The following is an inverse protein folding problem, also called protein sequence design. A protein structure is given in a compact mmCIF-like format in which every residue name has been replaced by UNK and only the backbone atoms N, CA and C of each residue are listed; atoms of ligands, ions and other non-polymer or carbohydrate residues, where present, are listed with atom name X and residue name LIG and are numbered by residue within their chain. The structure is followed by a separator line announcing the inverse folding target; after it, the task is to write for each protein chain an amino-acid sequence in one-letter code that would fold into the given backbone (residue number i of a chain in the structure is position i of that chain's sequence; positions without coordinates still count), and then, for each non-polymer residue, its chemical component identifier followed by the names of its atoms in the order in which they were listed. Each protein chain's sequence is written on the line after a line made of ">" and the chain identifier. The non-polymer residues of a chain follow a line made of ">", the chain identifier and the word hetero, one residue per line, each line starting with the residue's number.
data_IF_318919078783
#
_entry.id   IF_318919078783
#
_cell.length_a   1.000
_cell.length_b   1.000
_cell.length_c   1.000
_cell.angle_alpha   90.00
_cell.angle_beta   90.00
_cell.angle_gamma   90.00
#
_symmetry.space_group_name_H-M   'P 1'
#
loop_
_entity.id
_entity.type
_entity.pdbx_description
1 polymer ?
#
# COMPACT_ATOMS: atom_id res chain seq x y z
N UNK A 1 -5.41 59.24 13.97
CA UNK A 1 -4.96 59.32 12.88
C UNK A 1 -5.94 59.11 12.03
N UNK A 2 -5.64 59.79 10.87
CA UNK A 2 -7.17 59.49 9.14
C UNK A 2 -6.12 59.11 8.36
N UNK A 3 -6.82 57.50 8.61
CA UNK A 3 -6.35 56.47 7.49
C UNK A 3 -7.04 56.80 5.98
N UNK A 4 -7.02 57.73 5.54
CA UNK A 4 -6.83 58.13 4.20
C UNK A 4 -5.40 58.04 3.23
N UNK A 5 -5.97 56.94 2.62
CA UNK A 5 -5.08 56.63 1.15
C UNK A 5 -5.20 57.78 0.07
N UNK A 6 -4.58 58.62 -0.22
CA UNK A 6 -4.61 59.49 -1.21
C UNK A 6 -3.84 59.25 -2.65
N UNK A 7 -4.41 59.12 -3.38
CA UNK A 7 -3.79 59.01 -5.21
C UNK A 7 -3.96 60.53 -6.11
N UNK A 8 -2.84 60.71 -6.42
CA UNK A 8 -2.76 61.79 -7.46
C UNK A 8 -3.01 61.38 -8.75
N UNK A 9 -3.87 61.61 -9.79
CA UNK A 9 -3.91 61.77 -10.88
C UNK A 9 -3.79 62.48 -11.83
N UNK A 10 -2.71 62.24 -12.98
CA UNK A 10 -2.42 63.47 -14.42
C UNK A 10 -2.93 63.01 -15.02
N UNK A 11 -3.92 63.98 -15.89
CA UNK A 11 -5.30 63.88 -16.85
C UNK A 11 -6.74 63.91 -16.31
N UNK A 12 -7.87 63.69 -17.28
CA UNK A 12 -8.86 63.70 -16.69
C UNK A 12 -9.20 62.35 -16.66
N UNK A 13 -9.47 62.09 -14.93
CA UNK A 13 -10.18 60.88 -14.68
C UNK A 13 -11.42 60.43 -14.87
N UNK A 14 -11.97 59.14 -15.31
CA UNK A 14 -13.43 59.00 -15.18
C UNK A 14 -13.64 58.00 -13.48
N UNK A 15 -14.11 58.93 -13.02
CA UNK A 15 -14.69 59.02 -11.58
C UNK A 15 -14.93 57.88 -11.12
N UNK A 16 -16.30 57.20 -12.14
CA UNK A 16 -17.01 56.29 -12.13
C UNK A 16 -16.73 54.84 -12.48
N UNK A 17 -15.79 54.69 -13.41
CA UNK A 17 -15.00 53.70 -13.72
C UNK A 17 -13.60 52.94 -13.05
N UNK A 18 -13.05 54.22 -12.21
CA UNK A 18 -12.51 54.18 -11.22
C UNK A 18 -12.63 53.45 -10.16
N UNK A 19 -13.58 53.89 -9.68
CA UNK A 19 -14.18 54.05 -8.47
C UNK A 19 -14.88 52.37 -8.20
N UNK A 20 -15.49 52.15 -9.73
CA UNK A 20 -15.93 50.35 -9.59
C UNK A 20 -14.55 49.73 -10.11
N UNK A 21 -13.72 49.92 -10.52
CA UNK A 21 -12.48 49.53 -10.19
C UNK A 21 -11.97 49.07 -9.18
N UNK A 22 -11.40 50.25 -8.47
CA UNK A 22 -10.94 50.08 -6.87
C UNK A 22 -11.90 49.29 -5.98
N UNK A 23 -13.13 49.13 -6.31
CA UNK A 23 -14.22 48.05 -5.65
C UNK A 23 -14.40 47.26 -5.77
N UNK A 24 -13.71 46.64 -7.34
CA UNK A 24 -13.84 45.58 -7.67
C UNK A 24 -12.66 44.66 -6.25
N UNK A 25 -11.67 45.71 -6.65
CA UNK A 25 -9.67 45.05 -6.34
C UNK A 25 -9.82 44.85 -4.78
N UNK A 26 -10.87 45.49 -3.98
CA UNK A 26 -11.01 45.48 -2.93
C UNK A 26 -11.87 44.49 -2.62
N UNK A 27 -12.73 44.13 -3.17
CA UNK A 27 -13.57 43.09 -3.35
C UNK A 27 -12.74 41.40 -3.33
N UNK A 28 -11.87 41.61 -3.99
CA UNK A 28 -11.31 40.99 -4.70
C UNK A 28 -10.06 40.71 -3.44
N UNK A 29 -9.38 41.50 -2.79
CA UNK A 29 -8.40 41.40 -1.69
C UNK A 29 -9.25 41.17 -0.96
N UNK A 30 -10.18 41.68 0.20
CA UNK A 30 -10.95 40.72 0.75
C UNK A 30 -11.41 39.54 0.52
N UNK A 31 -11.52 38.88 -0.17
CA UNK A 31 -11.39 37.78 -0.26
C UNK A 31 -10.63 36.65 0.01
N UNK A 32 -9.36 37.22 -0.53
CA UNK A 32 -8.12 36.43 -0.06
C UNK A 32 -7.36 36.54 1.66
N UNK A 33 -7.99 38.15 2.06
CA UNK A 33 -7.37 38.17 3.68
C UNK A 33 -8.32 37.54 4.51
N UNK A 34 -9.35 37.43 4.26
CA UNK A 34 -10.35 37.27 5.17
C UNK A 34 -10.08 35.72 5.14
N UNK A 35 -10.17 34.45 6.30
CA UNK A 35 -9.89 33.35 6.77
C UNK A 35 -11.30 32.72 6.04
N UNK A 36 -11.61 31.61 5.09
CA UNK A 36 -12.39 30.97 4.74
C UNK A 36 -13.51 30.44 5.58
N UNK A 37 -13.60 30.62 7.12
CA UNK A 37 -14.32 30.35 8.39
C UNK A 37 -13.83 31.60 9.03
N UNK A 38 -14.66 32.50 8.95
CA UNK A 38 -14.44 33.98 9.89
C UNK A 38 -15.67 34.05 11.34
N UNK A 39 -16.18 33.11 11.27
CA UNK A 39 -17.16 32.70 12.06
C UNK A 39 -16.57 32.44 13.54
N UNK A 40 -15.70 32.37 13.75
CA UNK A 40 -14.25 31.64 15.03
C UNK A 40 -14.00 32.95 15.74
N UNK A 41 -14.53 33.59 16.42
CA UNK A 41 -14.47 34.72 17.35
C UNK A 41 -13.28 35.20 17.34
N UNK A 42 -12.00 33.98 17.39
CA UNK A 42 -10.65 34.32 17.86
C UNK A 42 -9.89 33.53 16.97
N UNK A 43 -8.47 34.23 16.85
CA UNK A 43 -7.66 33.31 16.30
C UNK A 43 -7.30 31.90 16.44
N UNK A 44 -7.18 31.70 17.94
CA UNK A 44 -7.03 30.38 18.56
C UNK A 44 -7.46 29.58 17.80
N UNK A 45 -8.91 29.74 17.88
CA UNK A 45 -10.05 28.71 17.42
C UNK A 45 -9.54 28.17 15.95
N UNK A 46 -9.88 29.15 15.07
CA UNK A 46 -9.34 29.23 13.67
C UNK A 46 -8.31 28.11 13.42
N UNK A 47 -6.94 28.33 14.25
CA UNK A 47 -5.86 27.77 14.39
C UNK A 47 -6.48 26.15 14.65
N UNK A 48 -6.75 25.79 15.56
CA UNK A 48 -6.96 24.84 15.78
C UNK A 48 -8.39 24.25 15.28
N UNK A 49 -9.38 24.50 15.02
CA UNK A 49 -10.16 23.87 13.82
C UNK A 49 -9.26 23.50 12.50
N UNK A 50 -8.12 24.50 11.97
CA UNK A 50 -7.64 24.15 10.83
C UNK A 50 -6.41 23.05 10.96
N UNK A 51 -5.72 22.97 11.98
CA UNK A 51 -5.02 21.62 12.74
C UNK A 51 -5.64 20.38 12.78
N UNK A 52 -7.45 20.43 13.60
CA UNK A 52 -8.05 19.16 13.17
C UNK A 52 -8.35 18.82 12.03
N UNK A 53 -8.89 19.48 10.64
CA UNK A 53 -9.17 19.10 10.01
C UNK A 53 -8.13 18.16 9.25
N UNK A 54 -6.63 19.08 9.31
CA UNK A 54 -5.84 18.83 8.97
C UNK A 54 -5.18 17.28 9.38
N UNK A 55 -5.43 17.32 10.49
CA UNK A 55 -5.41 15.80 10.89
C UNK A 55 -6.20 14.99 10.83
N UNK A 56 -7.36 15.03 10.42
CA UNK A 56 -8.25 14.17 9.37
C UNK A 56 -8.12 14.05 8.03
N UNK A 57 -7.82 14.80 7.18
CA UNK A 57 -6.69 14.70 6.21
C UNK A 57 -6.09 13.61 6.12
N UNK A 58 -5.02 13.76 6.62
CA UNK A 58 -3.84 13.35 7.41
C UNK A 58 -4.37 11.63 7.74
N UNK A 59 -5.00 11.49 8.58
CA UNK A 59 -5.56 10.02 8.82
C UNK A 59 -6.56 9.09 8.21
N UNK A 60 -6.97 10.39 7.03
CA UNK A 60 -7.44 9.72 5.79
C UNK A 60 -6.61 8.84 4.95
N UNK A 61 -5.36 9.63 4.75
CA UNK A 61 -4.29 9.16 3.70
C UNK A 61 -3.90 8.09 4.43
N UNK A 62 -3.17 7.97 6.11
CA UNK A 62 -2.93 6.83 6.25
C UNK A 62 -3.33 5.49 6.07
N UNK A 63 -5.01 5.86 6.39
CA UNK A 63 -5.79 4.80 6.04
C UNK A 63 -5.75 4.10 4.57
N UNK A 64 -5.48 4.99 3.66
CA UNK A 64 -5.37 4.57 2.31
C UNK A 64 -3.79 3.81 2.05
N UNK A 65 -2.69 4.08 2.90
CA UNK A 65 -1.73 3.40 2.64
C UNK A 65 -1.56 2.21 3.46
N UNK A 66 -2.50 2.09 4.86
CA UNK A 66 -2.27 0.81 5.46
C UNK A 66 -3.21 -0.51 4.44
N UNK A 67 -4.31 -0.10 3.96
CA UNK A 67 -4.53 -0.64 2.67
C UNK A 67 -4.11 -0.74 1.81
N UNK A 68 -3.21 -0.25 1.22
CA UNK A 68 -2.31 -0.41 0.06
C UNK A 68 -1.34 -1.54 0.79
N UNK A 69 -0.67 -1.00 1.58
CA UNK A 69 0.47 -1.94 1.76
C UNK A 69 -0.20 -3.38 2.05
N UNK A 70 -1.00 -3.21 2.40
CA UNK A 70 -2.05 -4.89 2.82
C UNK A 70 -1.95 -5.86 1.61
N UNK A 71 -2.46 -5.14 0.65
CA UNK A 71 -3.21 -5.43 -0.79
C UNK A 71 -1.85 -5.58 -1.59
N UNK A 72 -0.25 -4.81 -1.44
CA UNK A 72 0.18 -4.93 -2.23
C UNK A 72 1.49 -6.19 -1.33
N UNK A 73 1.27 -6.42 -0.01
CA UNK A 73 1.51 -7.77 0.51
C UNK A 73 1.21 -9.01 0.66
N UNK A 74 -0.15 -8.79 -0.03
CA UNK A 74 -1.41 -10.15 0.14
C UNK A 74 -0.81 -10.22 -2.05
N UNK A 75 -0.25 -9.44 -2.54
CA UNK A 75 0.15 -9.96 -4.33
C UNK A 75 1.14 -10.43 -4.31
N UNK A 76 2.20 -9.69 -3.38
CA UNK A 76 3.60 -10.47 -3.45
C UNK A 76 3.37 -11.92 -2.74
N UNK A 77 3.18 -11.91 -2.14
CA UNK A 77 2.47 -13.66 -1.56
C UNK A 77 2.17 -14.32 -2.21
N UNK A 78 1.20 -14.36 -2.72
CA UNK A 78 0.30 -15.05 -4.23
C UNK A 78 1.30 -15.26 -5.31
N UNK A 79 2.24 -14.09 -5.61
CA UNK A 79 2.80 -14.22 -6.62
C UNK A 79 3.90 -15.15 -6.75
N UNK A 80 5.01 -14.91 -5.47
CA UNK A 80 5.57 -16.04 -4.88
C UNK A 80 5.40 -17.00 -4.61
N UNK A 81 3.77 -17.71 -4.20
CA UNK A 81 3.51 -19.01 -4.34
C UNK A 81 3.18 -19.55 -5.21
N UNK A 82 2.25 -19.15 -6.47
CA UNK A 82 2.49 -19.10 -7.39
C UNK A 82 3.56 -19.54 -8.57
N UNK A 83 4.77 -18.93 -8.47
CA UNK A 83 5.97 -19.25 -8.67
C UNK A 83 7.03 -20.29 -8.06
N UNK A 84 6.43 -20.67 -6.59
CA UNK A 84 6.78 -21.82 -6.29
C UNK A 84 5.83 -22.71 -7.06
N UNK A 85 4.94 -22.93 -7.20
CA UNK A 85 4.34 -23.93 -8.14
C UNK A 85 4.69 -24.20 -9.36
N UNK A 86 5.58 -23.18 -10.02
CA UNK A 86 6.12 -23.27 -11.28
C UNK A 86 5.68 -22.21 -12.26
N UNK A 87 4.48 -21.33 -12.00
CA UNK A 87 3.99 -20.39 -13.04
C UNK A 87 5.21 -19.53 -13.11
N UNK A 88 5.40 -18.57 -14.43
CA UNK A 88 5.90 -17.69 -15.04
C UNK A 88 5.41 -16.18 -14.17
N UNK A 89 6.38 -15.69 -13.88
CA UNK A 89 6.68 -14.32 -13.01
C UNK A 89 5.26 -13.44 -13.54
N UNK A 90 5.07 -12.88 -14.75
CA UNK A 90 4.11 -11.80 -15.44
C UNK A 90 2.63 -12.68 -15.32
N UNK A 91 2.73 -14.29 -15.20
CA UNK A 91 1.63 -15.23 -15.34
C UNK A 91 0.90 -14.99 -13.61
N UNK A 92 1.70 -14.75 -12.46
CA UNK A 92 1.89 -14.81 -11.07
C UNK A 92 1.62 -13.94 -10.77
N UNK A 93 1.95 -12.88 -11.38
CA UNK A 93 1.56 -11.37 -10.88
C UNK A 93 0.01 -11.18 -11.56
N UNK A 94 -0.37 -11.21 -12.34
CA UNK A 94 -1.62 -10.86 -13.07
C UNK A 94 -2.48 -11.95 -12.28
N UNK A 95 -2.27 -12.94 -12.38
CA UNK A 95 -3.15 -13.83 -11.09
C UNK A 95 -3.16 -13.55 -9.58
N UNK A 96 -1.87 -12.96 -9.18
CA UNK A 96 -2.12 -12.38 -7.77
C UNK A 96 -3.13 -11.21 -7.85
N UNK A 97 -2.49 -10.18 -8.72
CA UNK A 97 -3.82 -8.88 -8.93
C UNK A 97 -5.04 -9.54 -9.13
N UNK A 98 -5.67 -10.22 -9.91
CA UNK A 98 -6.88 -11.13 -9.95
C UNK A 98 -7.47 -10.98 -8.47
N UNK A 99 -6.63 -12.11 -8.13
CA UNK A 99 -6.94 -12.55 -6.67
C UNK A 99 -7.32 -11.51 -5.37
N UNK A 100 -6.55 -10.29 -5.43
CA UNK A 100 -6.88 -9.35 -4.77
C UNK A 100 -7.55 -8.31 -4.89
N UNK A 101 -8.75 -8.93 -6.03
CA UNK A 101 -9.77 -7.67 -6.01
C UNK A 101 -10.97 -8.81 -5.93
N UNK A 102 -10.64 -10.35 -5.70
CA UNK A 102 -11.72 -10.96 -5.29
C UNK A 102 -12.59 -10.79 -4.25
N UNK A 103 -13.72 -11.70 -4.12
CA UNK A 103 -14.37 -11.30 -2.52
C UNK A 103 -14.26 -12.59 -1.78
N UNK A 104 -14.25 -11.93 -0.71
CA UNK A 104 -13.65 -13.62 0.19
C UNK A 104 -14.28 -14.98 0.37
N UNK A 105 -15.49 -14.62 -0.18
CA UNK A 105 -15.84 -15.97 -0.66
C UNK A 105 -15.50 -16.95 -1.69
N UNK A 106 -14.91 -16.19 -2.56
CA UNK A 106 -14.48 -16.54 -4.01
C UNK A 106 -13.00 -16.69 -3.37
N UNK A 107 -12.03 -16.41 -2.55
CA UNK A 107 -10.57 -16.37 -2.10
C UNK A 107 -10.81 -17.86 -1.24
N UNK A 108 -11.74 -18.30 -0.56
CA UNK A 108 -12.15 -19.36 0.24
C UNK A 108 -12.59 -20.73 -0.83
N UNK A 109 -12.88 -20.89 -1.59
CA UNK A 109 -13.06 -21.37 -2.89
C UNK A 109 -12.51 -21.75 -3.64
N UNK A 110 -11.31 -20.97 -3.78
CA UNK A 110 -10.08 -21.04 -4.42
C UNK A 110 -9.23 -21.96 -3.82
N UNK A 111 -8.67 -21.37 -2.48
CA UNK A 111 -8.05 -21.96 -1.40
C UNK A 111 -8.57 -23.50 -1.34
N UNK A 112 -9.97 -23.97 -0.75
CA UNK A 112 -10.83 -25.12 -0.85
C UNK A 112 -10.36 -25.81 -2.10
N UNK A 113 -9.75 -25.53 -3.53
CA UNK A 113 -9.97 -26.43 -4.47
C UNK A 113 -8.39 -26.66 -4.88
N UNK A 114 -7.59 -26.15 -4.25
CA UNK A 114 -6.39 -25.93 -4.05
C UNK A 114 -5.79 -26.97 -3.47
N UNK A 115 -6.13 -27.07 -2.45
CA UNK A 115 -6.11 -27.92 -1.10
C UNK A 115 -6.13 -29.41 -1.26
N UNK A 116 -7.88 -29.36 -2.04
CA UNK A 116 -8.66 -30.91 -2.63
C UNK A 116 -7.40 -31.25 -3.84
N UNK A 117 -6.93 -30.15 -5.03
CA UNK A 117 -5.76 -30.78 -5.72
C UNK A 117 -4.52 -31.13 -5.24
N UNK A 118 -3.95 -30.56 -3.90
CA UNK A 118 -2.76 -30.75 -3.49
C UNK A 118 -3.11 -32.32 -2.68
N UNK A 119 -4.32 -32.57 -2.27
CA UNK A 119 -4.36 -33.60 -1.25
C UNK A 119 -4.55 -34.88 -2.51
N UNK A 120 -5.00 -34.49 -3.49
CA UNK A 120 -5.40 -35.91 -4.46
C UNK A 120 -3.95 -36.26 -5.04
N UNK A 121 -3.22 -35.23 -5.33
CA UNK A 121 -1.54 -34.86 -5.70
C UNK A 121 -0.82 -35.54 -4.72
N UNK A 122 -1.24 -35.68 -3.39
CA UNK A 122 -0.28 -35.96 -2.27
C UNK A 122 -0.44 -37.41 -2.28
N UNK A 123 -1.75 -38.16 -2.45
CA UNK A 123 -2.39 -38.96 -2.51
C UNK A 123 -1.93 -40.25 -3.56
N UNK A 124 -1.80 -39.57 -4.37
CA UNK A 124 -1.30 -40.10 -5.75
C UNK A 124 0.03 -40.87 -5.64
N UNK A 125 1.07 -40.05 -5.32
CA UNK A 125 2.64 -39.86 -5.45
C UNK A 125 2.40 -41.07 -4.15
N UNK A 126 1.74 -40.79 -2.94
CA UNK A 126 1.91 -41.64 -1.91
C UNK A 126 1.41 -43.17 -2.53
N UNK A 127 0.51 -43.12 -3.40
CA UNK A 127 0.34 -44.70 -3.74
C UNK A 127 1.27 -45.40 -4.66
N UNK A 128 1.68 -44.25 -5.85
CA UNK A 128 2.81 -44.60 -6.07
C UNK A 128 4.14 -45.09 -5.99
N UNK A 129 4.05 -44.74 -4.70
CA UNK A 129 5.75 -44.73 -3.74
C UNK A 129 4.78 -46.21 -3.29
N UNK A 130 3.89 -46.74 -3.03
CA UNK A 130 3.54 -47.80 -1.75
C UNK A 130 3.52 -49.17 -3.19
N UNK A 131 3.22 -48.85 -4.49
CA UNK A 131 3.97 -50.12 -5.19
C UNK A 131 4.91 -50.36 -5.92
N UNK A 132 6.25 -49.80 -5.09
CA UNK A 132 7.60 -50.35 -5.31
C UNK A 132 8.13 -50.32 -4.21
N UNK A 133 8.34 -51.47 -3.95
CA UNK A 133 8.35 -52.36 -2.51
C UNK A 133 9.72 -51.73 -2.01
N UNK A 134 9.91 -51.80 -0.58
CA UNK A 134 11.04 -51.17 0.31
C UNK A 134 12.68 -50.82 0.13
N UNK A 135 12.64 -50.85 -1.28
CA UNK A 135 13.98 -50.13 -1.70
C UNK A 135 14.05 -48.72 -1.89
N UNK A 136 12.58 -48.07 -2.53
CA UNK A 136 12.47 -46.77 -2.87
C UNK A 136 12.47 -46.10 -1.47
N UNK A 137 12.48 -46.56 -0.50
CA UNK A 137 12.06 -45.92 1.50
C UNK A 137 13.27 -45.94 1.57
N UNK A 138 14.17 -46.46 1.07
CA UNK A 138 16.07 -46.82 1.82
C UNK A 138 16.10 -45.65 0.97
N UNK A 139 16.45 -45.47 -0.07
CA UNK A 139 16.78 -44.23 -1.12
C UNK A 139 16.48 -42.79 -0.67
N UNK A 140 14.96 -42.61 -0.41
CA UNK A 140 14.21 -40.85 0.39
C UNK A 140 15.55 -40.97 1.46
N UNK A 141 15.44 -42.01 2.33
CA UNK A 141 15.66 -41.64 3.75
C UNK A 141 17.44 -41.35 3.32
N UNK A 142 17.89 -41.91 2.44
CA UNK A 142 19.69 -41.59 2.02
C UNK A 142 19.74 -39.95 1.91
N UNK A 143 18.52 -39.37 0.67
CA UNK A 143 18.58 -38.26 -0.10
C UNK A 143 18.41 -37.50 0.77
N UNK A 144 17.64 -37.63 2.57
CA UNK A 144 17.22 -36.74 2.88
C UNK A 144 18.57 -36.88 4.11
N UNK A 145 18.98 -37.60 4.31
CA UNK A 145 20.45 -37.86 4.98
C UNK A 145 21.68 -37.09 4.24
N UNK A 146 21.75 -37.24 3.15
CA UNK A 146 23.01 -36.53 2.38
C UNK A 146 22.91 -34.78 2.29
N UNK A 147 21.84 -34.49 2.50
CA UNK A 147 21.57 -33.09 2.12
C UNK A 147 21.38 -32.44 3.68
N UNK A 148 21.68 -32.78 5.00
CA UNK A 148 21.62 -32.39 5.63
C UNK A 148 22.94 -32.73 6.45
N UNK A 149 24.07 -33.84 5.71
CA UNK A 149 25.88 -34.23 6.00
C UNK A 149 26.34 -32.52 5.02
N UNK A 150 25.58 -32.51 4.52
CA UNK A 150 26.63 -31.13 3.51
C UNK A 150 26.71 -29.90 3.76
N UNK A 151 25.14 -29.31 4.49
CA UNK A 151 25.44 -28.06 5.30
C UNK A 151 25.58 -28.70 6.71
N UNK A 152 25.76 -28.90 7.51
CA UNK A 152 26.63 -29.16 8.42
C UNK A 152 27.98 -29.25 8.34
N UNK A 153 28.74 -29.68 7.60
CA UNK A 153 30.13 -29.66 7.38
C UNK A 153 31.09 -28.37 6.90
N UNK A 154 30.11 -27.39 6.75
CA UNK A 154 30.40 -25.91 6.14
C UNK A 154 30.42 -24.56 7.55
N UNK A 155 30.08 -25.11 8.46
CA UNK A 155 29.55 -24.33 9.89
C UNK A 155 30.22 -24.85 11.21
N UNK A 156 31.18 -26.09 10.88
CA UNK A 156 32.23 -26.46 11.71
C UNK A 156 33.27 -26.23 12.02
N UNK A 157 34.32 -25.13 10.50
CA UNK A 157 35.83 -25.10 9.90
C UNK A 157 36.22 -23.92 10.80
N UNK A 158 35.70 -23.63 11.98
CA UNK A 158 36.57 -22.85 12.28
C UNK A 158 36.52 -22.31 14.01
N UNK A 159 37.29 -23.25 14.40
CA UNK A 159 37.77 -23.32 16.17
C UNK A 159 38.28 -24.10 16.50
N UNK A 160 39.92 -24.46 16.74
CA UNK A 160 40.73 -25.35 16.88
C UNK A 160 41.87 -25.44 15.93
N UNK A 161 42.99 -24.68 16.66
CA UNK A 161 43.93 -24.33 17.44
C UNK A 161 44.57 -25.62 17.40
N UNK A 162 45.59 -25.48 16.91
CA UNK A 162 47.20 -25.94 17.57
C UNK A 162 47.88 -25.96 16.25
#
# INVERSE_FOLDING_TARGET
>A
MSDKFTIKFKGILDHAATKKAIEQDISKMEKYLKPKKSSLGSTKDIVKNNLSDKKKELNGQSKFESLRERVEKYRLTQTKKLMKQGMGFEKARKEAFKRSLMSDRDKRRLEYKELAKESKAKSKMLAASQGKGLVAKIAIGSALGNVIGNAMSKVGGGLIGF
#
